data_IF_944288250699
#
_entry.id   IF_944288250699
#
_cell.length_a   1.000
_cell.length_b   1.000
_cell.length_c   1.000
_cell.angle_alpha   90.00
_cell.angle_beta   90.00
_cell.angle_gamma   90.00
#
_symmetry.space_group_name_H-M   'P 1'
#
loop_
_entity.id
_entity.type
_entity.pdbx_description
1 polymer ?
#
# COMPACT_ATOMS: atom_id res chain seq x y z
N UNK A 1 2.33 -1.37 29.30
CA UNK A 1 1.69 -2.08 27.66
C UNK A 1 2.40 -1.31 27.06
N UNK A 2 2.33 -1.77 25.49
CA UNK A 2 2.49 -0.77 24.37
C UNK A 2 0.78 -1.20 23.60
N UNK A 3 0.54 0.46 23.38
CA UNK A 3 -1.25 0.16 22.94
C UNK A 3 -1.31 -0.22 22.12
N UNK A 4 -2.83 -0.70 21.67
CA UNK A 4 -2.76 -1.72 20.49
C UNK A 4 -2.98 -0.83 18.95
N UNK A 5 -3.67 0.53 19.11
CA UNK A 5 -3.09 1.34 18.00
C UNK A 5 -1.63 1.25 17.66
N UNK A 6 -0.88 1.24 18.35
CA UNK A 6 0.93 1.14 17.67
C UNK A 6 1.00 -0.50 17.16
N UNK A 7 0.74 -1.24 17.84
CA UNK A 7 0.77 -2.44 17.45
C UNK A 7 0.15 -2.43 15.92
N UNK A 8 -1.19 -1.93 15.62
CA UNK A 8 -1.57 -1.76 14.16
C UNK A 8 -0.38 -0.89 13.09
N UNK A 9 -0.52 0.14 13.63
CA UNK A 9 0.47 1.04 13.07
C UNK A 9 2.29 -0.01 12.38
N UNK A 10 2.61 -0.67 13.66
CA UNK A 10 3.89 -1.70 13.06
C UNK A 10 3.34 -2.31 11.73
N UNK A 11 2.07 -3.41 12.24
CA UNK A 11 1.86 -3.84 11.26
C UNK A 11 1.47 -3.34 9.50
N UNK A 12 0.55 -1.91 9.86
CA UNK A 12 0.54 -1.63 9.00
C UNK A 12 1.61 -1.13 7.81
N UNK A 13 2.69 -0.40 8.84
CA UNK A 13 4.05 0.16 8.27
C UNK A 13 4.16 -1.13 7.47
N UNK A 14 4.89 -2.32 8.19
CA UNK A 14 5.62 -3.62 7.53
C UNK A 14 4.59 -4.25 6.14
N UNK A 15 3.68 -3.94 6.50
CA UNK A 15 2.71 -4.69 5.17
C UNK A 15 2.91 -3.37 3.95
N UNK A 16 3.10 -2.75 4.19
CA UNK A 16 3.35 -0.91 3.75
C UNK A 16 4.87 -1.35 2.61
N UNK A 17 5.77 -1.43 3.24
CA UNK A 17 7.39 -1.65 3.12
C UNK A 17 7.28 -3.19 2.23
N UNK A 18 6.49 -4.06 2.89
CA UNK A 18 6.54 -5.53 2.38
C UNK A 18 6.50 -5.46 0.72
N UNK A 19 4.97 -4.45 0.59
CA UNK A 19 4.20 -4.68 -0.43
C UNK A 19 5.42 -3.74 -1.62
N UNK A 20 6.00 -2.60 -1.10
CA UNK A 20 6.83 -2.02 -1.89
C UNK A 20 8.25 -2.83 -2.23
N UNK A 21 8.47 -3.11 -1.11
CA UNK A 21 9.89 -4.24 -1.50
C UNK A 21 9.67 -5.05 -2.32
N UNK A 22 8.51 -5.73 -2.19
CA UNK A 22 7.94 -6.81 -3.21
C UNK A 22 7.70 -5.97 -4.92
N UNK A 23 7.64 -5.01 -4.74
CA UNK A 23 6.95 -4.12 -6.24
C UNK A 23 8.21 -4.22 -6.75
N UNK A 24 9.77 -3.66 -6.05
CA UNK A 24 10.93 -3.27 -6.88
C UNK A 24 11.30 -5.00 -7.23
N UNK A 25 11.09 -6.17 -6.21
CA UNK A 25 11.95 -7.59 -6.71
C UNK A 25 11.48 -8.13 -7.78
N UNK A 26 9.69 -7.88 -7.97
CA UNK A 26 9.44 -8.32 -8.89
C UNK A 26 9.23 -8.36 -10.15
N UNK A 27 9.81 -6.25 -10.38
CA UNK A 27 10.18 -5.76 -11.76
C UNK A 27 11.69 -6.06 -11.75
N UNK A 28 12.58 -6.10 -10.51
CA UNK A 28 14.04 -6.81 -10.70
C UNK A 28 14.23 -7.40 -11.43
N UNK A 29 13.19 -9.21 -11.05
CA UNK A 29 13.02 -10.86 -11.65
C UNK A 29 12.63 -10.65 -12.98
N UNK A 30 11.49 -9.88 -13.31
CA UNK A 30 11.00 -9.71 -15.23
C UNK A 30 12.20 -9.37 -15.71
N UNK A 31 13.05 -8.52 -15.20
CA UNK A 31 14.19 -7.72 -16.51
C UNK A 31 15.25 -8.83 -16.63
N UNK A 32 15.66 -9.62 -15.11
CA UNK A 32 16.91 -10.84 -15.14
C UNK A 32 16.89 -11.70 -15.03
N UNK A 33 15.65 -12.53 -14.54
CA UNK A 33 15.93 -13.93 -14.52
C UNK A 33 14.16 -14.37 -15.18
N UNK A 34 13.98 -13.35 -16.30
CA UNK A 34 12.70 -14.65 -17.61
C UNK A 34 11.82 -15.24 -16.92
N UNK A 35 11.10 -14.55 -15.38
CA UNK A 35 9.95 -15.14 -14.71
C UNK A 35 8.91 -14.27 -15.93
N UNK A 36 8.10 -15.61 -15.95
CA UNK A 36 6.75 -15.20 -16.95
C UNK A 36 5.64 -14.28 -16.56
N UNK A 37 5.63 -13.32 -17.17
CA UNK A 37 5.00 -11.58 -17.16
C UNK A 37 3.44 -12.11 -16.38
N UNK A 38 2.92 -13.33 -16.79
CA UNK A 38 1.86 -13.84 -16.66
C UNK A 38 1.29 -13.98 -14.96
N UNK A 39 2.92 -14.18 -14.44
CA UNK A 39 2.36 -14.98 -12.89
C UNK A 39 2.37 -13.68 -12.33
N UNK A 40 2.93 -12.59 -12.65
CA UNK A 40 3.26 -11.19 -12.44
C UNK A 40 2.43 -10.78 -12.01
N UNK A 41 1.63 -10.42 -13.69
CA UNK A 41 0.54 -9.92 -14.03
C UNK A 41 -1.00 -10.62 -13.00
N UNK A 42 -0.76 -12.30 -12.98
CA UNK A 42 -1.88 -12.59 -11.56
C UNK A 42 -1.82 -12.29 -10.24
N UNK A 43 -0.46 -12.12 -10.34
CA UNK A 43 -0.68 -11.86 -8.68
C UNK A 43 -0.63 -10.08 -8.13
N UNK A 44 -0.45 -9.20 -8.81
CA UNK A 44 -0.56 -8.01 -8.99
C UNK A 44 -2.12 -8.06 -9.33
N UNK A 45 -2.91 -8.64 -10.19
CA UNK A 45 -4.45 -8.16 -10.51
C UNK A 45 -5.34 -8.84 -9.32
N UNK A 46 -4.67 -9.86 -8.49
CA UNK A 46 -5.31 -10.19 -7.47
C UNK A 46 -5.51 -9.54 -5.85
N UNK A 47 -3.86 -8.87 -6.18
CA UNK A 47 -3.66 -7.46 -5.20
C UNK A 47 -4.62 -6.31 -5.35
N UNK A 48 -4.51 -6.03 -6.22
CA UNK A 48 -5.63 -5.01 -6.71
C UNK A 48 -7.00 -5.03 -7.11
N UNK A 49 -7.52 -6.27 -7.29
CA UNK A 49 -8.59 -6.51 -6.70
C UNK A 49 -9.25 -6.47 -5.46
N UNK A 50 -8.28 -7.30 -4.27
CA UNK A 50 -8.39 -7.31 -3.32
C UNK A 50 -8.06 -5.71 -2.33
N UNK A 51 -7.70 -5.03 -2.93
CA UNK A 51 -7.56 -3.66 -2.54
C UNK A 51 -8.54 -2.65 -3.18
N UNK A 52 -8.90 -3.03 -4.30
CA UNK A 52 -10.07 -2.19 -4.63
C UNK A 52 -11.41 -2.60 -4.02
N UNK A 53 -11.83 -3.84 -3.61
CA UNK A 53 -12.92 -4.27 -2.56
C UNK A 53 -12.88 -3.69 -1.72
N UNK A 54 -11.52 -3.76 -0.95
CA UNK A 54 -11.68 -2.86 0.56
C UNK A 54 -11.69 -1.16 0.30
N UNK A 55 -10.99 -0.78 -0.71
CA UNK A 55 -11.78 0.73 -0.83
C UNK A 55 -12.87 1.11 -1.43
N UNK A 56 -13.43 0.35 -2.09
CA UNK A 56 -15.10 0.44 -1.67
C UNK A 56 -15.88 -0.03 -0.55
N UNK A 57 -15.14 -0.74 0.25
CA UNK A 57 -15.94 -1.31 1.42
C UNK A 57 -15.69 -0.54 2.36
N UNK A 58 -14.80 0.43 2.29
CA UNK A 58 -14.28 1.77 3.92
C UNK A 58 -13.78 2.67 2.97
N UNK A 59 -14.49 3.15 1.52
CA UNK A 59 -14.74 4.69 1.49
C UNK A 59 -13.63 5.72 1.28
N UNK A 60 -13.16 4.76 0.35
CA UNK A 60 -11.48 5.16 0.35
C UNK A 60 -10.31 5.42 1.11
N UNK A 61 -10.30 4.55 2.63
CA UNK A 61 -9.63 4.01 3.11
C UNK A 61 -9.15 2.85 3.25
N UNK A 62 -8.01 2.44 3.75
CA UNK A 62 -7.07 1.24 3.87
C UNK A 62 -7.75 0.44 4.98
N UNK A 63 -8.14 -1.01 5.07
CA UNK A 63 -8.44 -2.00 6.39
C UNK A 63 -7.63 -1.03 7.37
N UNK A 64 -6.28 -1.27 6.88
CA UNK A 64 -5.29 -1.02 8.71
C UNK A 64 -5.12 0.32 8.71
N UNK A 65 -6.12 1.74 8.50
CA UNK A 65 -6.32 2.79 8.75
C UNK A 65 -7.56 2.40 9.71
N UNK A 66 -8.70 2.12 9.29
CA UNK A 66 -9.75 2.10 9.70
C UNK A 66 -9.67 1.01 11.09
N UNK A 67 -8.84 -0.23 11.11
CA UNK A 67 -8.79 -1.27 11.94
C UNK A 67 -7.78 0.14 13.33
N UNK A 68 -6.57 0.51 12.56
CA UNK A 68 -6.02 1.65 13.77
C UNK A 68 -6.98 2.90 14.28
N UNK A 69 -7.52 3.79 13.33
CA UNK A 69 -8.38 4.54 14.37
C UNK A 69 -9.09 3.96 14.91
N UNK A 70 -9.98 2.33 14.48
CA UNK A 70 -10.86 2.07 16.08
C UNK A 70 -10.29 2.00 17.16
N UNK A 71 -9.08 1.62 16.91
CA UNK A 71 -7.77 1.08 18.26
C UNK A 71 -7.86 3.05 18.98
N UNK A 72 -7.56 3.48 18.26
CA UNK A 72 -7.22 5.50 18.54
C UNK A 72 -7.99 5.46 19.36
N UNK A 73 -9.35 5.93 18.86
CA UNK A 73 -10.79 5.89 19.16
C UNK A 73 -11.01 5.26 20.45
N UNK A 74 -10.62 4.05 20.73
CA UNK A 74 -10.86 3.36 22.30
C UNK A 74 -9.94 3.42 23.07
N UNK A 75 -9.00 4.01 22.90
CA UNK A 75 -7.38 4.96 23.75
C UNK A 75 -8.22 6.17 23.56
N UNK A 76 -9.10 7.24 23.60
CA UNK A 76 -9.11 8.31 23.97
C UNK A 76 -7.95 9.29 23.01
N UNK A 77 -7.78 8.64 21.76
CA UNK A 77 -6.98 9.44 20.50
C UNK A 77 -7.78 9.80 19.19
N UNK A 78 -7.63 11.25 18.81
CA UNK A 78 -8.13 11.89 17.61
C UNK A 78 -8.04 10.53 16.31
N UNK A 79 -8.33 10.45 15.86
CA UNK A 79 -8.27 9.28 14.47
C UNK A 79 -7.95 10.30 13.15
N UNK A 80 -7.56 9.47 12.28
CA UNK A 80 -6.44 10.16 11.34
C UNK A 80 -7.32 11.30 10.59
N UNK A 81 -6.49 11.99 9.80
CA UNK A 81 -7.21 12.47 8.56
C UNK A 81 -6.43 12.25 7.64
N UNK A 82 -7.63 11.44 6.75
CA UNK A 82 -6.84 11.22 5.54
C UNK A 82 -6.05 9.86 5.46
N UNK A 83 -5.38 9.66 4.39
CA UNK A 83 -4.82 8.21 4.45
C UNK A 83 -3.93 7.90 5.53
N UNK A 84 -2.81 6.61 5.17
CA UNK A 84 -1.90 6.47 6.06
C UNK A 84 -0.60 7.18 5.39
N UNK A 85 -0.83 6.75 4.22
CA UNK A 85 0.40 7.76 3.82
C UNK A 85 0.85 8.95 3.85
N UNK A 86 -0.57 9.63 3.88
CA UNK A 86 -0.13 11.24 4.18
C UNK A 86 0.00 11.42 6.15
N UNK A 87 -0.59 10.57 6.61
CA UNK A 87 -0.41 10.32 8.19
C UNK A 87 1.35 9.71 8.45
N UNK A 88 1.52 9.10 8.03
CA UNK A 88 3.25 8.56 8.12
C UNK A 88 4.12 9.42 7.10
N UNK A 89 3.99 10.15 6.36
CA UNK A 89 5.13 10.99 5.90
C UNK A 89 5.25 12.24 6.84
N UNK A 90 3.92 13.07 7.52
CA UNK A 90 3.70 13.67 8.15
C UNK A 90 4.79 13.04 9.70
N UNK A 91 4.22 11.94 9.97
CA UNK A 91 4.75 11.29 11.18
C UNK A 91 6.18 11.34 11.88
N UNK A 92 6.22 10.91 10.31
CA UNK A 92 8.38 9.82 10.12
C UNK A 92 9.09 11.16 9.59
N UNK A 93 8.82 11.44 8.90
CA UNK A 93 9.40 12.65 8.11
C UNK A 93 9.34 13.79 8.23
N UNK A 94 8.33 14.32 9.01
CA UNK A 94 7.93 16.00 8.58
C UNK A 94 7.19 16.56 7.29
N UNK A 95 6.74 15.82 6.70
CA UNK A 95 6.62 15.87 5.29
C UNK A 95 5.35 16.61 5.46
N UNK A 96 4.44 17.69 5.06
CA UNK A 96 3.48 17.35 4.09
C UNK A 96 2.68 17.27 2.89
N UNK A 97 2.01 16.04 2.54
CA UNK A 97 2.06 15.66 1.03
C UNK A 97 0.24 16.42 1.12
N UNK A 98 0.34 16.81 -0.22
CA UNK A 98 -0.93 16.99 -0.64
C UNK A 98 -2.14 15.84 -0.48
N UNK A 99 -3.56 16.21 -0.27
CA UNK A 99 -4.49 15.65 0.13
C UNK A 99 -4.43 14.10 -1.05
N UNK A 100 -4.47 14.33 -2.19
CA UNK A 100 -4.59 13.37 -3.19
C UNK A 100 -3.23 12.91 -3.50
N UNK A 101 -2.04 13.16 -3.03
CA UNK A 101 -0.56 12.40 -3.48
C UNK A 101 -1.07 10.78 -2.64
N UNK A 102 -1.75 10.68 -2.05
CA UNK A 102 -1.66 9.23 -1.83
C UNK A 102 -2.33 8.02 -3.23
N UNK A 103 -3.43 9.07 -3.93
CA UNK A 103 -3.64 8.32 -5.15
C UNK A 103 -2.26 8.43 -6.02
N UNK A 104 -1.59 8.59 -6.44
CA UNK A 104 -0.29 9.02 -6.84
C UNK A 104 0.54 8.37 -6.33
N UNK A 105 1.05 8.08 -5.29
CA UNK A 105 1.92 7.00 -4.76
C UNK A 105 1.19 5.57 -5.30
N UNK A 106 -0.22 4.82 -4.74
CA UNK A 106 -0.50 3.87 -4.83
C UNK A 106 -0.49 3.81 -6.50
N UNK A 107 -1.23 4.58 -7.62
CA UNK A 107 -1.02 4.37 -8.95
C UNK A 107 0.50 3.86 -9.70
N UNK A 108 1.47 4.81 -9.10
CA UNK A 108 2.98 4.36 -9.33
C UNK A 108 3.43 2.86 -8.86
N UNK A 109 2.75 2.62 -7.87
CA UNK A 109 3.18 1.21 -7.20
C UNK A 109 3.26 0.17 -7.86
N UNK A 110 1.58 0.19 -8.35
CA UNK A 110 0.93 -0.59 -8.80
C UNK A 110 1.18 -0.42 -10.78
N UNK A 111 1.32 0.80 -11.23
CA UNK A 111 1.71 0.65 -12.78
C UNK A 111 3.27 0.06 -13.18
N UNK A 112 4.35 0.61 -12.08
CA UNK A 112 5.55 0.10 -12.50
C UNK A 112 6.31 -1.37 -12.88
N UNK A 113 5.58 -2.45 -11.99
CA UNK A 113 5.34 -3.73 -12.15
C UNK A 113 4.54 -4.09 -13.09
N UNK A 114 3.41 -3.85 -12.92
CA UNK A 114 2.51 -3.90 -14.84
C UNK A 114 3.12 -3.93 -16.16
N UNK A 115 3.56 -2.51 -15.76
CA UNK A 115 3.56 -2.01 -17.40
C UNK A 115 5.06 -2.99 -17.58
N UNK A 116 6.03 -3.29 -16.98
CA UNK A 116 7.09 -4.22 -16.90
C UNK A 116 6.69 -5.22 -17.76
N UNK A 117 5.69 -6.15 -16.60
CA UNK A 117 5.38 -7.44 -17.20
C UNK A 117 4.75 -7.26 -18.49
N UNK A 118 3.54 -6.56 -18.55
CA UNK A 118 2.68 -5.97 -20.06
C UNK A 118 4.18 -6.05 -21.08
N UNK A 119 4.94 -5.42 -21.27
CA UNK A 119 6.30 -4.88 -22.29
C UNK A 119 6.67 -6.49 -22.43
N UNK A 120 7.05 -7.52 -21.25
CA UNK A 120 7.67 -8.95 -21.17
C UNK A 120 6.67 -9.71 -22.24
N UNK A 121 5.41 -9.42 -22.00
CA UNK A 121 4.71 -10.40 -22.26
C UNK A 121 4.75 -10.65 -24.18
N UNK A 122 4.56 -8.59 -24.51
CA UNK A 122 4.47 -8.29 -26.30
C UNK A 122 5.88 -8.33 -26.72
N UNK A 123 7.02 -9.08 -25.88
CA UNK A 123 8.41 -8.85 -26.87
C UNK A 123 9.48 -9.77 -26.47
#
# INVERSE_FOLDING_TARGET
MIPRSRWCLIAHTTTFLLFVFTSFVSSYLILTHKLTGQAVLIAIGAVALVASVFWIRYKGDCPFTVWENSHRIREGKKAYEGSCIIEYARTWFGIALPRNADNYIIGVVFALPTTLALIRELF
#
